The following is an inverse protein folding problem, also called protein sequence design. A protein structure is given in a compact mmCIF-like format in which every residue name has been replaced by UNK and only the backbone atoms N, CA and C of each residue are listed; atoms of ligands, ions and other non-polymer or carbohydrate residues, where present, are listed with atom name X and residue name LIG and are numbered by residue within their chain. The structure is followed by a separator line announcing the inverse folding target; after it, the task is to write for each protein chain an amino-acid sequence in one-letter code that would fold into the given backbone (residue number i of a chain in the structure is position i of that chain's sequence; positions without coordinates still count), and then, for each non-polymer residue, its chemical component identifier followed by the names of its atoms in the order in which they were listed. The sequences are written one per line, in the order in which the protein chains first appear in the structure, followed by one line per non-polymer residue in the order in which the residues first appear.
data_IF_231366237833
#
_entry.id   IF_231366237833
#
_cell.length_a   1.000
_cell.length_b   1.000
_cell.length_c   1.000
_cell.angle_alpha   90.00
_cell.angle_beta   90.00
_cell.angle_gamma   90.00
#
_symmetry.space_group_name_H-M   'P 1'
#
loop_
_entity.id
_entity.type
_entity.pdbx_description
1 polymer ?
#
# COMPACT_ATOMS: atom_id res chain seq x y z
N UNK A 1 4.96 -9.81 -26.48
CA UNK A 1 4.60 -8.48 -25.93
C UNK A 1 6.39 -8.19 -26.00
N UNK A 2 6.66 -8.18 -26.71
CA UNK A 2 8.29 -7.10 -27.07
C UNK A 2 7.62 -5.87 -28.04
N UNK A 3 6.26 -5.41 -28.61
CA UNK A 3 6.03 -4.25 -29.58
C UNK A 3 6.44 -2.82 -28.81
N UNK A 4 5.93 -3.10 -27.61
CA UNK A 4 5.76 -1.05 -26.98
C UNK A 4 7.06 -1.05 -26.59
N UNK A 5 8.15 -1.72 -26.48
CA UNK A 5 9.32 -1.00 -26.16
C UNK A 5 10.07 -0.44 -27.50
N UNK A 6 9.07 -0.03 -28.81
CA UNK A 6 10.39 0.55 -30.17
C UNK A 6 9.72 1.75 -29.99
N UNK A 7 9.09 2.77 -29.17
CA UNK A 7 8.56 4.29 -29.44
C UNK A 7 8.30 5.07 -27.99
N UNK A 8 8.98 4.68 -26.94
CA UNK A 8 9.16 5.26 -25.89
C UNK A 8 10.58 6.03 -26.05
N UNK A 9 11.07 6.97 -26.21
CA UNK A 9 11.91 8.13 -26.37
C UNK A 9 12.61 7.98 -24.79
N UNK A 10 14.08 7.08 -24.86
CA UNK A 10 14.73 6.66 -23.41
C UNK A 10 13.86 7.26 -22.23
N UNK A 11 14.18 8.90 -22.98
CA UNK A 11 13.92 9.88 -21.09
C UNK A 11 12.55 9.73 -21.13
N UNK A 12 11.68 9.38 -21.66
CA UNK A 12 10.30 8.86 -20.97
C UNK A 12 9.99 7.95 -20.18
N UNK A 13 11.05 6.84 -20.65
CA UNK A 13 10.80 5.63 -19.92
C UNK A 13 11.99 6.23 -18.79
N UNK A 14 13.08 6.62 -18.66
CA UNK A 14 13.71 7.21 -17.45
C UNK A 14 12.41 7.91 -16.44
N UNK A 15 11.80 8.79 -16.96
CA UNK A 15 11.37 10.08 -16.19
C UNK A 15 10.12 9.34 -15.42
N UNK A 16 9.74 8.27 -16.22
CA UNK A 16 8.39 7.16 -15.63
C UNK A 16 9.03 6.71 -14.20
N UNK A 17 10.34 6.05 -14.35
CA UNK A 17 10.93 5.13 -13.61
C UNK A 17 10.75 6.04 -12.33
N UNK A 18 11.87 7.05 -12.75
CA UNK A 18 11.93 8.25 -11.35
C UNK A 18 10.91 8.53 -11.07
N UNK A 19 10.16 9.27 -11.56
CA UNK A 19 8.19 9.42 -10.72
C UNK A 19 7.91 8.43 -10.37
N UNK A 20 7.55 7.37 -10.54
CA UNK A 20 6.95 5.58 -9.70
C UNK A 20 8.11 5.55 -8.56
N UNK A 21 9.19 5.75 -8.39
CA UNK A 21 10.27 5.35 -7.33
C UNK A 21 9.95 6.69 -6.69
N UNK A 22 9.85 8.18 -6.87
CA UNK A 22 9.73 8.93 -6.45
C UNK A 22 8.32 8.91 -5.11
N UNK A 23 7.14 8.82 -6.17
CA UNK A 23 5.65 8.09 -5.28
C UNK A 23 5.82 6.64 -4.74
N UNK A 24 6.35 5.74 -4.77
CA UNK A 24 6.35 4.68 -4.25
C UNK A 24 7.93 4.25 -2.99
N UNK A 25 8.56 5.52 -2.88
CA UNK A 25 9.38 5.54 -1.92
C UNK A 25 9.05 5.60 -0.63
N UNK A 26 8.30 6.45 -0.17
CA UNK A 26 7.59 6.79 0.83
C UNK A 26 6.27 5.60 1.71
N UNK A 27 6.00 5.08 0.53
CA UNK A 27 4.95 3.78 0.56
C UNK A 27 5.55 2.51 0.90
N UNK A 28 6.90 2.25 0.21
CA UNK A 28 7.55 1.24 0.76
C UNK A 28 7.93 1.35 2.12
N UNK A 29 8.01 2.53 3.20
CA UNK A 29 8.10 2.50 4.70
C UNK A 29 7.14 1.23 5.29
N UNK A 30 6.29 1.70 4.97
CA UNK A 30 5.04 1.14 5.59
C UNK A 30 5.59 -0.35 5.62
N UNK A 31 5.54 -1.88 4.34
CA UNK A 31 6.12 -2.34 4.78
C UNK A 31 7.16 -3.11 5.63
N UNK A 32 8.27 -1.94 5.41
CA UNK A 32 9.42 -1.77 6.24
C UNK A 32 9.39 -2.00 7.58
N UNK A 33 8.41 -0.99 7.89
CA UNK A 33 8.13 -0.79 9.19
C UNK A 33 7.25 -1.27 9.85
N UNK A 34 5.96 -2.04 9.51
CA UNK A 34 5.30 -3.14 9.63
C UNK A 34 5.84 -4.45 10.26
N UNK A 35 7.30 -4.98 9.34
CA UNK A 35 8.03 -6.29 9.97
C UNK A 35 8.66 -5.63 11.24
N UNK A 36 8.51 -4.27 11.69
CA UNK A 36 9.59 -4.25 12.84
C UNK A 36 8.82 -4.16 14.22
N UNK A 37 9.76 -4.73 14.88
CA UNK A 37 9.35 -4.98 16.37
C UNK A 37 8.94 -3.37 17.53
N UNK A 38 9.93 -2.08 16.69
CA UNK A 38 8.93 -1.23 17.13
C UNK A 38 7.46 -0.55 16.97
N UNK A 39 6.53 -0.24 17.86
CA UNK A 39 5.71 0.38 17.58
C UNK A 39 5.57 1.95 17.08
N UNK A 40 6.65 2.34 16.94
CA UNK A 40 6.64 3.49 16.67
C UNK A 40 7.75 3.79 15.20
N UNK A 41 7.29 4.29 13.84
CA UNK A 41 8.34 4.20 12.87
C UNK A 41 9.69 4.99 12.98
N UNK A 42 10.99 4.24 13.61
CA UNK A 42 11.88 5.23 13.95
C UNK A 42 12.76 4.67 13.60
N UNK A 43 14.29 5.03 12.75
CA UNK A 43 15.53 4.81 12.60
C UNK A 43 16.50 4.68 13.36
N UNK A 44 17.19 3.82 14.04
CA UNK A 44 17.15 2.21 13.02
C UNK A 44 16.41 1.41 13.31
N UNK A 45 16.18 0.25 12.51
CA UNK A 45 15.20 -0.75 13.01
C UNK A 45 15.51 -1.60 14.30
N UNK A 46 14.91 -1.58 14.90
CA UNK A 46 14.77 -2.27 16.36
C UNK A 46 15.04 -4.09 15.93
N UNK A 47 14.04 -4.57 15.27
CA UNK A 47 14.43 -6.32 14.56
C UNK A 47 13.24 -6.64 13.98
N UNK A 48 13.19 -7.72 13.05
CA UNK A 48 12.47 -8.04 12.12
C UNK A 48 11.14 -9.23 13.21
N UNK A 49 9.92 -8.91 13.02
CA UNK A 49 9.16 -9.72 13.84
C UNK A 49 7.13 -9.37 12.56
N UNK A 50 6.60 -11.10 13.17
CA UNK A 50 5.34 -10.34 12.46
C UNK A 50 4.38 -10.56 13.70
N UNK A 51 4.37 -10.75 14.81
CA UNK A 51 3.71 -10.37 16.11
C UNK A 51 2.60 -8.90 15.66
N UNK A 52 2.64 -8.11 14.97
CA UNK A 52 1.93 -7.35 14.37
C UNK A 52 0.42 -7.50 13.34
N UNK A 53 1.10 -8.58 13.01
CA UNK A 53 0.23 -10.08 12.06
C UNK A 53 -0.67 -10.57 12.67
N UNK A 54 0.26 -11.42 13.93
CA UNK A 54 -0.54 -12.66 14.52
C UNK A 54 -1.87 -11.52 15.64
N UNK A 55 -1.26 -11.00 16.06
CA UNK A 55 -2.61 -9.98 16.75
C UNK A 55 -3.45 -9.12 15.72
N UNK A 56 -3.19 -9.28 14.48
CA UNK A 56 -4.17 -8.32 13.79
C UNK A 56 -6.11 -8.81 13.90
N UNK A 57 -5.92 -10.15 14.23
CA UNK A 57 -7.42 -11.50 14.25
C UNK A 57 -7.42 -11.00 15.75
N UNK A 58 -6.93 -10.50 16.78
CA UNK A 58 -7.21 -10.60 18.12
C UNK A 58 -7.55 -9.37 18.64
N UNK A 59 -7.45 -8.36 17.69
CA UNK A 59 -7.76 -6.75 17.58
C UNK A 59 -9.51 -6.75 16.85
N UNK A 60 -10.38 -6.91 17.91
CA UNK A 60 -12.03 -6.39 17.08
C UNK A 60 -12.04 -5.28 16.71
N UNK A 61 -11.62 -4.23 17.23
CA UNK A 61 -11.43 -2.71 16.74
C UNK A 61 -10.95 -2.82 15.21
N UNK A 62 -10.00 -3.57 14.47
CA UNK A 62 -9.07 -3.47 13.61
C UNK A 62 -10.32 -4.28 12.56
N UNK A 63 -10.82 -4.97 12.97
CA UNK A 63 -11.64 -6.19 12.30
C UNK A 63 -13.01 -5.59 12.03
N UNK A 64 -13.94 -4.25 12.74
CA UNK A 64 -15.05 -4.10 12.94
C UNK A 64 -14.60 -2.64 12.22
N UNK A 65 -13.60 -1.98 11.74
CA UNK A 65 -12.68 -1.27 10.74
C UNK A 65 -12.88 -1.53 9.62
N UNK A 66 -12.39 -2.95 9.38
CA UNK A 66 -12.11 -3.37 8.36
C UNK A 66 -13.60 -3.47 7.78
N UNK A 67 -14.34 -4.17 8.36
CA UNK A 67 -15.68 -4.54 7.83
C UNK A 67 -16.60 -2.83 7.29
N UNK A 68 -16.70 -2.03 8.39
CA UNK A 68 -17.38 -1.00 7.88
C UNK A 68 -16.26 0.04 6.96
N UNK A 69 -15.45 -0.12 6.96
CA UNK A 69 -14.91 0.02 5.57
C UNK A 69 -14.73 -0.10 4.33
N UNK A 70 -15.24 -1.57 3.89
CA UNK A 70 -15.89 -2.58 3.17
C UNK A 70 -17.38 -2.25 2.79
N UNK A 71 -18.16 -2.74 3.61
CA UNK A 71 -18.98 -2.00 3.55
C UNK A 71 -19.82 -0.91 2.85
N UNK A 72 -18.95 0.54 3.47
CA UNK A 72 -19.10 1.59 2.87
C UNK A 72 -18.31 2.15 1.49
N UNK A 73 -17.10 1.06 1.31
CA UNK A 73 -16.63 0.87 0.14
C UNK A 73 -17.28 0.46 -0.91
N UNK A 74 -17.80 -1.17 -1.13
CA UNK A 74 -18.97 -1.17 -1.38
C UNK A 74 -19.62 -0.64 -1.81
N UNK A 75 -20.81 -0.52 -0.81
CA UNK A 75 -21.76 0.28 -1.21
C UNK A 75 -21.58 1.92 -2.10
N UNK A 76 -20.73 2.28 -1.70
CA UNK A 76 -20.44 3.60 -2.49
C UNK A 76 -19.90 3.28 -3.89
N UNK A 77 -19.17 2.52 -3.99
CA UNK A 77 -18.78 2.05 -5.47
C UNK A 77 -20.35 1.59 -6.40
N UNK A 78 -21.13 0.57 -5.24
CA UNK A 78 -22.18 0.47 -6.64
C UNK A 78 -23.36 1.55 -6.94
N UNK A 79 -23.52 2.21 -5.71
CA UNK A 79 -24.32 3.26 -6.05
C UNK A 79 -23.74 4.46 -6.81
N UNK A 80 -22.46 4.81 -6.87
CA UNK A 80 -21.84 5.68 -7.71
C UNK A 80 -21.74 5.15 -9.21
N UNK A 81 -21.50 3.60 -9.32
CA UNK A 81 -21.41 3.13 -10.80
C UNK A 81 -23.07 3.06 -11.43
N UNK A 82 -24.00 2.87 -10.86
CA UNK A 82 -25.41 2.81 -11.01
C UNK A 82 -26.05 4.17 -11.02
N UNK A 83 -25.68 5.16 -10.32
CA UNK A 83 -26.31 6.98 -10.45
C UNK A 83 -25.07 7.53 -11.02
N UNK A 84 -24.11 7.25 -11.16
CA UNK A 84 -23.05 8.37 -11.71
C UNK A 84 -22.96 7.99 -13.15
#
# INVERSE_FOLDING_TARGET
MTAIRRFLPGWLSSYATLYILFLYLPVIFLPIFSINTAATPKFPLSGITLHWYEDLPKTPALIDATWNSLIVGVSASILSTVLG
#
